data_IF_312606467423
#
_entry.id   IF_312606467423
#
_cell.length_a   1.000
_cell.length_b   1.000
_cell.length_c   1.000
_cell.angle_alpha   90.00
_cell.angle_beta   90.00
_cell.angle_gamma   90.00
#
_symmetry.space_group_name_H-M   'P 1'
#
loop_
_entity.id
_entity.type
_entity.pdbx_description
1 polymer ?
#
# COMPACT_ATOMS: atom_id res chain seq x y z
N UNK A 1 86.76 -47.25 -53.92
CA UNK A 1 85.71 -48.33 -53.78
C UNK A 1 84.71 -47.14 -54.60
N UNK A 2 84.21 -46.94 -55.71
CA UNK A 2 84.10 -47.48 -56.67
C UNK A 2 83.07 -46.52 -57.93
N UNK A 3 83.61 -45.41 -58.61
CA UNK A 3 82.99 -45.04 -60.15
C UNK A 3 81.48 -44.29 -59.47
N UNK A 4 81.08 -43.24 -60.28
CA UNK A 4 81.67 -42.23 -61.59
C UNK A 4 79.67 -41.93 -61.86
N UNK A 5 80.18 -40.52 -62.37
CA UNK A 5 79.42 -39.89 -63.38
C UNK A 5 77.94 -39.74 -63.12
N UNK A 6 77.49 -38.50 -62.89
CA UNK A 6 77.41 -37.69 -63.91
C UNK A 6 76.56 -37.90 -65.27
N UNK A 7 75.28 -38.15 -65.59
CA UNK A 7 74.47 -37.53 -66.75
C UNK A 7 73.43 -36.32 -66.41
N UNK A 8 73.63 -35.37 -66.97
CA UNK A 8 73.54 -33.72 -67.45
C UNK A 8 72.19 -34.34 -68.36
N UNK A 9 71.12 -33.50 -68.69
CA UNK A 9 70.40 -32.99 -69.87
C UNK A 9 69.29 -33.46 -70.43
N UNK A 10 68.06 -32.99 -70.68
CA UNK A 10 67.01 -33.75 -71.65
C UNK A 10 65.35 -33.01 -71.59
N UNK A 11 65.73 -32.02 -71.80
CA UNK A 11 64.40 -30.91 -71.93
C UNK A 11 62.88 -31.75 -73.07
N UNK A 12 62.00 -32.16 -72.58
CA UNK A 12 60.99 -30.90 -73.23
C UNK A 12 59.19 -31.40 -73.26
N UNK A 13 58.46 -30.73 -73.19
CA UNK A 13 56.96 -30.87 -73.36
C UNK A 13 55.88 -32.03 -73.05
N UNK A 14 55.11 -32.20 -72.21
CA UNK A 14 53.54 -31.14 -72.30
C UNK A 14 52.61 -31.72 -71.29
N UNK A 15 51.29 -30.28 -71.56
CA UNK A 15 50.66 -30.68 -70.49
C UNK A 15 50.12 -31.53 -70.24
N UNK A 16 49.02 -31.44 -69.08
CA UNK A 16 48.48 -31.69 -68.55
C UNK A 16 48.23 -32.02 -66.70
N UNK A 17 47.52 -31.00 -66.20
CA UNK A 17 46.93 -30.89 -65.18
C UNK A 17 47.16 -32.07 -63.85
N UNK A 18 47.70 -31.21 -62.96
CA UNK A 18 46.54 -31.65 -61.38
C UNK A 18 48.09 -30.21 -60.56
N UNK A 19 47.46 -29.14 -60.19
CA UNK A 19 48.06 -28.37 -59.36
C UNK A 19 47.29 -28.90 -57.93
N UNK A 20 48.32 -29.77 -57.31
CA UNK A 20 48.17 -29.88 -55.63
C UNK A 20 48.70 -28.89 -55.00
N UNK A 21 48.05 -27.70 -54.84
CA UNK A 21 48.59 -26.57 -54.02
C UNK A 21 48.23 -27.32 -52.34
N UNK A 22 49.41 -27.63 -51.46
CA UNK A 22 50.17 -27.60 -50.19
C UNK A 22 49.44 -26.18 -49.37
N UNK A 23 48.70 -25.79 -49.58
CA UNK A 23 48.15 -24.75 -48.61
C UNK A 23 48.53 -24.78 -47.37
N UNK A 24 49.40 -24.24 -47.14
CA UNK A 24 49.65 -24.12 -45.27
C UNK A 24 49.19 -22.86 -44.45
N UNK A 25 47.95 -23.34 -44.06
CA UNK A 25 47.48 -22.22 -44.03
C UNK A 25 47.61 -21.46 -42.46
N UNK A 26 49.32 -20.81 -42.45
CA UNK A 26 49.19 -20.20 -41.21
C UNK A 26 47.95 -19.25 -40.80
N UNK A 27 47.14 -20.18 -39.62
CA UNK A 27 45.78 -19.13 -39.71
C UNK A 27 46.54 -18.63 -37.77
N UNK A 28 46.86 -17.10 -38.68
CA UNK A 28 47.38 -16.31 -37.45
C UNK A 28 45.76 -16.39 -37.11
N UNK A 29 45.84 -16.71 -35.37
CA UNK A 29 44.63 -16.36 -34.48
C UNK A 29 44.94 -15.19 -33.21
N UNK A 30 45.05 -14.25 -34.27
CA UNK A 30 44.61 -12.92 -34.32
C UNK A 30 43.20 -12.52 -33.59
N UNK A 31 43.23 -13.21 -32.10
CA UNK A 31 42.29 -12.86 -31.44
C UNK A 31 41.56 -11.20 -31.71
N UNK A 32 40.56 -11.03 -32.57
CA UNK A 32 39.66 -9.71 -32.48
C UNK A 32 38.72 -9.97 -30.98
N UNK A 33 39.76 -9.40 -30.11
CA UNK A 33 39.38 -9.01 -28.62
C UNK A 33 38.25 -7.76 -28.41
N UNK A 34 37.32 -7.29 -29.91
CA UNK A 34 36.36 -7.03 -29.93
C UNK A 34 35.02 -7.44 -29.39
N UNK A 35 34.39 -7.38 -28.13
CA UNK A 35 33.69 -7.20 -28.08
C UNK A 35 32.77 -7.96 -28.03
N UNK A 36 32.79 -8.98 -28.01
CA UNK A 36 31.26 -10.22 -27.48
C UNK A 36 31.39 -10.54 -25.97
N UNK A 37 30.66 -8.83 -25.06
CA UNK A 37 30.59 -9.20 -24.47
C UNK A 37 29.23 -9.91 -23.99
N UNK A 38 29.04 -11.72 -23.78
CA UNK A 38 28.31 -12.44 -22.95
C UNK A 38 27.44 -11.69 -22.19
N UNK A 39 26.51 -11.23 -22.66
CA UNK A 39 25.78 -10.46 -21.54
C UNK A 39 24.29 -11.51 -21.27
N UNK A 40 25.07 -12.30 -20.05
CA UNK A 40 24.43 -13.24 -19.75
C UNK A 40 23.20 -12.47 -18.98
N UNK A 41 22.11 -12.41 -19.54
CA UNK A 41 20.70 -12.01 -18.90
C UNK A 41 20.34 -12.49 -17.82
N UNK A 42 20.14 -12.28 -16.66
CA UNK A 42 19.66 -12.96 -15.66
C UNK A 42 18.68 -13.09 -15.41
N UNK A 43 17.96 -14.18 -15.83
CA UNK A 43 16.21 -14.23 -15.87
C UNK A 43 15.66 -14.90 -14.32
N UNK A 44 14.56 -14.39 -13.45
CA UNK A 44 14.18 -14.81 -12.44
C UNK A 44 12.83 -14.88 -12.65
N UNK A 45 12.57 -16.08 -11.85
CA UNK A 45 11.07 -15.99 -11.56
C UNK A 45 10.57 -15.17 -10.82
N UNK A 46 8.98 -15.17 -11.31
CA UNK A 46 8.64 -14.27 -10.34
C UNK A 46 6.79 -14.28 -10.81
N UNK A 47 5.90 -13.51 -9.93
CA UNK A 47 4.84 -13.13 -9.68
C UNK A 47 4.13 -12.16 -10.71
N UNK A 48 3.22 -12.22 -11.88
CA UNK A 48 2.91 -10.97 -12.53
C UNK A 48 1.68 -11.08 -11.99
N UNK A 49 1.07 -9.61 -11.59
CA UNK A 49 -0.25 -9.25 -10.73
C UNK A 49 -1.30 -8.32 -12.46
N UNK A 50 -2.06 -8.63 -12.63
CA UNK A 50 -2.68 -7.52 -13.40
C UNK A 50 -4.27 -6.91 -12.67
N UNK A 51 -4.55 -5.59 -12.38
CA UNK A 51 -5.26 -5.62 -12.18
C UNK A 51 -6.38 -4.22 -13.35
N UNK A 52 -7.37 -4.56 -13.49
CA UNK A 52 -8.42 -3.39 -13.74
C UNK A 52 -8.55 -2.34 -13.35
N UNK A 53 -8.07 -1.42 -14.12
CA UNK A 53 -8.31 0.49 -13.61
C UNK A 53 -9.39 0.78 -14.36
N UNK A 54 -10.49 1.71 -13.63
CA UNK A 54 -10.97 2.54 -14.31
C UNK A 54 -10.63 3.67 -14.91
N UNK A 55 -10.92 3.95 -16.28
CA UNK A 55 -10.75 5.09 -17.13
C UNK A 55 -10.41 6.29 -16.14
N UNK A 56 -9.02 7.04 -15.99
CA UNK A 56 -8.92 8.23 -15.19
C UNK A 56 -8.00 9.53 -15.73
N UNK A 57 -8.20 10.48 -15.21
CA UNK A 57 -7.26 11.63 -16.00
C UNK A 57 -6.12 12.10 -15.81
N UNK A 58 -5.48 10.70 -15.35
CA UNK A 58 -4.02 10.09 -14.72
C UNK A 58 -3.66 9.82 -16.02
N UNK A 59 -2.29 10.27 -16.12
CA UNK A 59 -1.23 9.69 -17.17
C UNK A 59 -0.78 7.94 -16.77
N UNK A 60 -0.55 7.54 -18.12
CA UNK A 60 0.15 5.83 -17.32
C UNK A 60 0.99 6.18 -16.13
N UNK A 61 2.04 6.94 -17.17
CA UNK A 61 3.62 7.22 -16.17
C UNK A 61 3.01 7.78 -14.83
N UNK A 62 2.21 8.39 -14.69
CA UNK A 62 1.81 9.59 -13.35
C UNK A 62 1.05 7.89 -12.12
N UNK A 63 0.49 7.01 -13.36
CA UNK A 63 -0.06 6.31 -12.59
C UNK A 63 1.45 5.12 -12.11
N UNK A 64 2.10 4.66 -12.88
CA UNK A 64 3.36 3.90 -12.66
C UNK A 64 4.10 4.23 -12.06
N UNK A 65 4.73 5.70 -11.63
CA UNK A 65 5.14 6.06 -10.67
C UNK A 65 4.69 6.41 -9.28
N UNK A 66 3.64 6.38 -9.50
CA UNK A 66 2.93 6.08 -7.84
C UNK A 66 2.93 4.75 -6.90
N UNK A 67 2.66 3.32 -8.10
CA UNK A 67 2.73 2.24 -7.95
C UNK A 67 4.40 1.88 -7.37
N UNK A 68 5.17 2.36 -8.57
CA UNK A 68 6.56 2.23 -8.05
C UNK A 68 6.97 2.47 -6.79
N UNK A 69 7.29 4.27 -6.63
CA UNK A 69 7.57 4.55 -4.84
C UNK A 69 6.59 3.23 -3.86
N UNK A 70 5.43 3.14 -4.20
CA UNK A 70 4.60 2.30 -3.04
C UNK A 70 5.71 1.41 -2.78
N UNK A 71 5.89 0.28 -4.39
CA UNK A 71 6.81 -0.62 -4.09
C UNK A 71 7.95 -0.61 -3.41
N UNK A 72 8.27 0.69 -3.58
CA UNK A 72 9.98 0.82 -3.85
C UNK A 72 9.96 0.83 -2.14
N UNK A 73 8.94 0.79 -1.15
CA UNK A 73 9.17 1.20 0.23
C UNK A 73 8.91 -0.38 0.98
N UNK A 74 8.69 -0.90 0.44
CA UNK A 74 7.50 -2.68 0.74
C UNK A 74 8.64 -3.83 0.25
N UNK A 75 8.86 -3.28 -1.17
CA UNK A 75 9.54 -4.71 -2.17
C UNK A 75 10.56 -4.22 -2.35
N UNK A 76 12.13 -5.10 -2.47
CA UNK A 76 13.52 -4.65 -2.77
C UNK A 76 13.91 -5.36 -4.07
N UNK A 77 13.12 -6.66 -4.39
CA UNK A 77 13.40 -7.25 -5.40
C UNK A 77 13.19 -6.59 -7.24
N UNK A 78 12.95 -7.04 -7.43
CA UNK A 78 13.18 -6.64 -9.43
C UNK A 78 11.53 -6.41 -9.24
N UNK A 79 11.50 -5.25 -9.84
CA UNK A 79 9.92 -4.93 -10.60
C UNK A 79 9.65 -4.74 -12.01
N UNK A 80 8.64 -4.72 -12.38
CA UNK A 80 8.50 -4.14 -13.98
C UNK A 80 6.53 -3.66 -13.54
N UNK A 81 6.58 -2.29 -13.85
CA UNK A 81 5.31 -1.70 -13.74
C UNK A 81 4.68 -1.35 -15.10
N UNK A 82 3.41 -1.57 -15.54
CA UNK A 82 2.95 -1.00 -16.82
C UNK A 82 1.76 -0.93 -16.79
N UNK A 83 1.16 0.44 -17.38
CA UNK A 83 -0.01 0.21 -18.05
C UNK A 83 0.24 -0.22 -19.48
N UNK A 84 -1.38 -1.52 -19.68
CA UNK A 84 -1.55 -1.79 -21.04
C UNK A 84 -3.00 -1.63 -21.51
N UNK A 85 -3.41 -2.42 -22.19
CA UNK A 85 -4.98 -2.10 -22.87
C UNK A 85 -5.28 -0.47 -23.18
N UNK A 86 -4.85 0.61 -23.70
CA UNK A 86 -5.14 1.56 -23.43
C UNK A 86 -5.74 2.28 -22.26
N UNK A 87 -4.95 2.14 -21.40
CA UNK A 87 -4.95 2.50 -19.91
C UNK A 87 -6.00 2.11 -19.44
N UNK A 88 -6.44 0.70 -19.33
CA UNK A 88 -7.38 0.09 -18.63
C UNK A 88 -6.88 -1.03 -18.12
N UNK A 89 -5.56 -1.70 -18.20
CA UNK A 89 -4.93 -2.34 -17.36
C UNK A 89 -3.63 -1.93 -16.55
N UNK A 90 -3.46 -2.61 -15.60
CA UNK A 90 -2.01 -2.14 -14.37
C UNK A 90 -1.30 -3.44 -14.62
N UNK A 91 -0.49 -3.81 -15.02
CA UNK A 91 0.61 -4.82 -15.12
C UNK A 91 1.79 -5.12 -13.57
N UNK A 92 1.65 -5.51 -13.11
CA UNK A 92 2.99 -5.29 -12.65
C UNK A 92 3.64 -7.01 -11.71
N UNK A 93 5.23 -6.83 -13.27
CA UNK A 93 5.73 -8.22 -12.28
C UNK A 93 6.67 -8.32 -11.80
N UNK A 94 6.70 -9.06 -10.42
CA UNK A 94 7.29 -8.84 -9.24
C UNK A 94 8.50 -10.16 -9.27
N UNK A 95 9.54 -10.11 -8.66
CA UNK A 95 10.81 -10.77 -8.57
C UNK A 95 10.28 -11.77 -7.01
N UNK A 96 9.25 -12.20 -7.48
CA UNK A 96 8.86 -13.58 -6.34
C UNK A 96 7.50 -14.22 -6.23
N UNK A 97 7.77 -15.51 -5.88
CA UNK A 97 6.77 -16.22 -6.02
C UNK A 97 6.24 -16.50 -4.86
N UNK A 98 6.38 -15.95 -3.06
CA UNK A 98 6.39 -16.52 -2.13
C UNK A 98 4.68 -15.71 -2.08
N UNK A 99 3.76 -16.50 -1.87
CA UNK A 99 2.58 -16.03 -1.73
C UNK A 99 2.29 -14.80 -1.13
N UNK A 100 2.43 -15.07 0.62
CA UNK A 100 2.52 -14.26 1.81
C UNK A 100 2.92 -13.16 1.19
N UNK A 101 4.07 -12.33 0.30
CA UNK A 101 5.05 -11.83 0.47
C UNK A 101 4.07 -10.62 -0.90
N UNK A 102 3.44 -11.50 -1.70
CA UNK A 102 2.67 -11.24 -2.88
C UNK A 102 1.00 -10.56 -2.47
N UNK A 103 0.45 -11.46 -1.75
CA UNK A 103 -0.58 -11.15 -0.79
C UNK A 103 -0.57 -10.05 0.15
N UNK A 104 0.80 -9.87 0.65
CA UNK A 104 1.02 -8.44 1.33
C UNK A 104 0.59 -6.94 0.56
N UNK A 105 1.44 -7.19 -0.75
CA UNK A 105 1.92 -6.25 -1.77
C UNK A 105 0.44 -5.83 -2.43
N UNK A 106 -0.33 -7.18 -2.58
CA UNK A 106 -1.78 -6.88 -3.42
C UNK A 106 -2.62 -5.98 -2.24
N UNK A 107 -2.79 -6.21 -1.00
CA UNK A 107 -3.16 -5.62 0.12
C UNK A 107 -2.55 -4.27 0.26
N UNK A 108 -1.30 -4.20 0.30
CA UNK A 108 -1.02 -2.41 -0.16
C UNK A 108 -1.24 -1.39 -0.78
N UNK A 109 -1.21 -2.20 -1.88
CA UNK A 109 -1.85 -1.57 -3.67
C UNK A 109 -3.27 -1.67 -3.61
N UNK A 110 -4.05 -1.95 -2.69
CA UNK A 110 -5.63 -1.86 -2.59
C UNK A 110 -6.22 -0.57 -1.94
N UNK A 111 -5.10 -0.31 -0.41
CA UNK A 111 -4.67 1.08 -0.13
C UNK A 111 -4.91 2.36 -1.22
N UNK A 112 -6.04 3.21 -1.41
CA UNK A 112 -5.68 4.07 -1.53
C UNK A 112 -4.78 5.34 -1.14
N UNK A 113 -4.37 5.24 0.12
CA UNK A 113 -3.35 5.82 1.27
C UNK A 113 -4.20 7.46 1.77
N UNK A 114 -5.99 7.22 2.42
CA UNK A 114 -6.29 8.37 2.27
C UNK A 114 -6.28 8.18 3.79
N UNK A 115 -5.13 9.17 4.68
CA UNK A 115 -4.98 9.35 5.99
C UNK A 115 -5.73 10.29 6.30
N UNK A 116 -6.47 10.12 7.50
CA UNK A 116 -7.78 11.35 8.47
C UNK A 116 -7.70 11.47 9.39
N UNK A 117 -7.39 12.40 9.91
CA UNK A 117 -7.24 13.32 11.69
C UNK A 117 -8.71 13.71 11.72
N UNK A 118 -9.80 12.55 12.37
CA UNK A 118 -11.18 13.17 13.09
C UNK A 118 -11.44 13.14 14.37
N UNK A 119 -12.11 14.30 14.47
CA UNK A 119 -12.10 14.25 16.30
C UNK A 119 -13.66 12.84 15.89
N UNK A 120 -14.05 12.00 17.11
CA UNK A 120 -15.37 10.88 16.66
C UNK A 120 -16.35 11.91 17.76
N UNK A 121 -17.43 11.91 17.21
CA UNK A 121 -18.55 12.22 17.63
C UNK A 121 -18.83 11.92 19.01
N UNK A 122 -19.74 12.63 19.62
CA UNK A 122 -20.23 12.40 21.02
C UNK A 122 -21.45 12.70 21.62
N UNK A 123 -22.53 11.62 22.54
CA UNK A 123 -23.69 12.52 22.99
C UNK A 123 -23.29 13.55 23.73
N UNK A 124 -23.91 14.32 23.70
CA UNK A 124 -24.21 15.63 24.89
C UNK A 124 -23.51 16.10 24.17
N UNK A 125 -22.05 16.51 23.49
CA UNK A 125 -21.74 17.37 22.59
C UNK A 125 -21.64 18.18 21.28
N UNK A 126 -21.88 16.88 20.88
CA UNK A 126 -21.65 17.01 19.05
C UNK A 126 -23.20 17.27 18.78
N UNK A 127 -24.28 17.25 18.91
CA UNK A 127 -25.68 16.96 18.52
C UNK A 127 -26.37 17.17 17.21
N UNK A 128 -25.60 18.74 16.63
CA UNK A 128 -26.22 18.80 15.49
C UNK A 128 -25.87 17.70 14.48
N UNK A 129 -24.29 17.25 14.38
CA UNK A 129 -23.71 16.48 13.53
C UNK A 129 -24.21 15.02 13.65
N UNK A 130 -24.91 14.61 14.60
CA UNK A 130 -25.36 13.28 15.01
C UNK A 130 -27.32 13.79 14.90
N UNK A 131 -27.56 15.08 15.02
CA UNK A 131 -29.37 14.92 14.27
C UNK A 131 -29.13 15.00 12.98
N UNK A 132 -28.13 15.33 12.22
CA UNK A 132 -27.50 15.31 10.61
C UNK A 132 -27.76 13.94 10.08
N UNK A 133 -26.60 12.99 11.34
CA UNK A 133 -26.67 11.43 10.64
C UNK A 133 -27.70 10.89 10.59
N UNK A 134 -28.77 11.01 11.74
CA UNK A 134 -29.95 10.55 12.21
C UNK A 134 -30.72 10.76 10.86
N UNK A 135 -31.30 11.99 10.58
CA UNK A 135 -31.88 12.08 9.71
C UNK A 135 -31.60 11.73 7.89
N UNK A 136 -30.07 11.72 8.00
CA UNK A 136 -29.74 10.71 7.03
C UNK A 136 -30.19 9.55 7.25
N UNK A 137 -29.66 8.59 8.22
CA UNK A 137 -30.27 7.39 8.00
C UNK A 137 -32.02 7.05 7.98
N UNK A 138 -32.52 8.31 8.94
CA UNK A 138 -34.46 8.45 8.59
C UNK A 138 -34.34 7.82 6.88
N UNK A 139 -33.85 8.79 6.27
CA UNK A 139 -33.78 8.77 4.37
C UNK A 139 -33.61 7.85 3.96
N UNK A 140 -33.17 6.97 4.28
CA UNK A 140 -32.36 5.73 3.79
C UNK A 140 -31.23 6.05 3.37
N UNK A 141 -30.36 6.45 3.16
CA UNK A 141 -29.30 7.11 2.42
C UNK A 141 -27.96 6.39 3.65
N UNK A 142 -26.66 5.44 2.63
CA UNK A 142 -25.96 4.82 3.10
C UNK A 142 -24.63 5.40 3.35
N UNK A 143 -24.95 6.87 2.25
CA UNK A 143 -23.44 7.79 2.36
C UNK A 143 -22.50 7.31 3.67
N UNK A 144 -21.14 7.37 3.72
CA UNK A 144 -20.26 7.67 4.51
C UNK A 144 -20.55 9.10 5.28
N UNK A 145 -20.23 9.65 3.83
CA UNK A 145 -20.65 11.40 4.61
C UNK A 145 -21.97 11.80 4.93
N UNK A 146 -21.59 12.59 5.97
CA UNK A 146 -23.12 13.45 6.48
C UNK A 146 -22.99 14.59 6.08
N UNK A 147 -23.84 15.32 5.40
CA UNK A 147 -24.48 16.40 5.28
C UNK A 147 -25.82 17.53 5.75
N UNK A 148 -25.40 18.42 6.50
CA UNK A 148 -26.61 19.19 7.02
C UNK A 148 -27.36 19.27 6.26
N UNK A 149 -28.35 20.62 6.45
CA UNK A 149 -29.44 20.63 5.83
C UNK A 149 -29.49 21.31 4.35
N UNK A 150 -28.08 22.10 4.69
CA UNK A 150 -27.59 23.12 3.16
C UNK A 150 -26.61 22.38 2.05
N UNK A 151 -25.80 21.39 2.68
CA UNK A 151 -25.88 20.42 2.05
C UNK A 151 -24.17 20.58 2.21
N UNK A 152 -23.66 21.28 2.93
CA UNK A 152 -22.46 21.08 3.73
C UNK A 152 -21.91 20.08 4.12
N UNK A 153 -20.88 19.04 4.34
CA UNK A 153 -20.40 17.77 5.05
C UNK A 153 -19.43 18.68 6.44
N UNK A 154 -20.61 17.42 7.08
CA UNK A 154 -20.33 17.90 8.65
C UNK A 154 -19.97 16.79 9.82
N UNK A 155 -19.97 15.60 9.25
CA UNK A 155 -19.78 14.39 9.34
C UNK A 155 -19.03 13.55 8.51
N UNK A 156 -18.78 12.21 8.58
CA UNK A 156 -18.14 11.00 8.16
C UNK A 156 -18.24 9.70 8.78
N UNK A 157 -19.26 8.79 8.58
CA UNK A 157 -19.43 6.95 8.51
C UNK A 157 -17.65 6.49 8.82
N UNK A 158 -16.97 6.40 9.74
CA UNK A 158 -15.41 5.58 9.54
C UNK A 158 -15.62 4.48 10.31
N UNK A 159 -15.57 3.09 9.21
CA UNK A 159 -15.10 1.75 9.84
C UNK A 159 -14.14 1.33 10.78
N UNK A 160 -14.76 0.91 11.50
CA UNK A 160 -13.87 0.42 13.23
C UNK A 160 -13.37 -0.66 12.44
N UNK A 161 -12.06 -0.36 12.67
CA UNK A 161 -10.88 -1.73 11.42
C UNK A 161 -11.40 -3.37 13.53
N UNK A 162 -10.82 -4.22 12.47
CA UNK A 162 -11.28 -5.49 13.58
C UNK A 162 -10.69 -6.25 13.27
N UNK A 163 -10.09 -7.33 14.06
CA UNK A 163 -9.49 -8.48 13.82
C UNK A 163 -10.11 -9.71 14.21
N UNK A 164 -9.53 -11.09 14.45
CA UNK A 164 -10.41 -12.45 14.83
C UNK A 164 -9.60 -12.56 15.82
N UNK A 165 -10.38 -12.59 17.17
CA UNK A 165 -9.91 -12.91 18.40
C UNK A 165 -9.24 -14.74 18.39
N UNK A 166 -8.55 -14.68 18.07
CA UNK A 166 -8.22 -16.69 18.16
C UNK A 166 -8.25 -17.49 19.33
N UNK A 167 -8.57 -17.03 20.62
CA UNK A 167 -9.71 -17.38 21.35
C UNK A 167 -10.88 -18.13 20.87
N UNK A 168 -11.75 -17.27 20.78
CA UNK A 168 -13.03 -17.30 20.89
C UNK A 168 -13.48 -17.39 18.45
N UNK A 169 -12.36 -16.83 17.49
CA UNK A 169 -13.31 -16.68 16.76
C UNK A 169 -14.05 -15.53 16.29
N UNK A 170 -14.34 -14.66 17.96
CA UNK A 170 -15.31 -13.66 16.91
C UNK A 170 -14.22 -12.39 16.69
N UNK A 171 -15.08 -11.64 15.42
CA UNK A 171 -14.08 -9.86 16.28
C UNK A 171 -14.03 -9.12 16.69
N UNK A 172 -12.99 -8.95 17.08
CA UNK A 172 -12.27 -7.69 18.06
C UNK A 172 -11.85 -6.02 17.45
N UNK A 173 -13.14 -5.42 17.87
CA UNK A 173 -12.52 -4.03 17.39
C UNK A 173 -10.93 -4.04 18.31
N UNK A 174 -10.46 -2.98 17.04
CA UNK A 174 -9.26 -2.34 17.52
C UNK A 174 -9.63 -1.31 18.43
N UNK A 175 -10.57 -0.21 18.13
CA UNK A 175 -10.89 0.97 18.82
C UNK A 175 -12.10 0.30 19.55
N UNK A 176 -12.15 0.69 20.81
CA UNK A 176 -13.04 0.79 21.75
C UNK A 176 -14.07 1.36 21.40
N UNK A 177 -15.86 0.68 21.65
CA UNK A 177 -16.54 1.31 21.05
C UNK A 177 -17.79 2.00 22.01
N UNK A 178 -17.15 2.30 22.92
CA UNK A 178 -17.54 2.98 24.21
C UNK A 178 -17.94 4.41 24.35
N UNK A 179 -19.31 4.76 24.17
CA UNK A 179 -19.27 6.20 23.92
C UNK A 179 -19.35 6.90 22.58
N UNK A 180 -18.96 6.03 21.88
CA UNK A 180 -19.65 6.64 20.50
C UNK A 180 -20.73 6.45 19.50
N UNK A 181 -21.40 7.12 18.64
CA UNK A 181 -22.17 6.79 18.43
C UNK A 181 -21.77 6.25 17.00
N UNK A 182 -22.35 4.73 16.99
CA UNK A 182 -21.93 4.00 16.13
C UNK A 182 -23.58 3.72 15.35
N UNK A 183 -23.41 3.02 13.79
CA UNK A 183 -24.32 2.71 13.34
C UNK A 183 -23.43 1.00 12.90
N UNK A 184 -24.75 0.23 12.14
CA UNK A 184 -24.55 -0.77 11.47
C UNK A 184 -23.90 -0.67 10.23
N UNK A 185 -22.33 -0.88 9.75
CA UNK A 185 -22.19 -0.47 8.28
C UNK A 185 -22.72 -1.06 6.94
N UNK A 186 -23.38 -2.13 7.40
CA UNK A 186 -24.06 -2.98 6.73
C UNK A 186 -25.67 -2.11 6.23
N UNK A 187 -26.07 -1.95 7.18
CA UNK A 187 -27.54 -1.77 7.51
C UNK A 187 -27.86 -0.47 7.60
N UNK A 188 -26.67 0.56 7.58
CA UNK A 188 -27.07 2.13 8.26
C UNK A 188 -27.66 2.53 9.53
N UNK A 189 -28.11 1.39 10.32
CA UNK A 189 -29.05 1.50 11.31
C UNK A 189 -28.25 1.85 12.56
N UNK A 190 -28.60 3.04 13.50
CA UNK A 190 -28.20 3.44 14.68
C UNK A 190 -27.59 1.35 15.70
N UNK A 191 -26.55 1.69 16.14
CA UNK A 191 -26.47 0.56 16.98
C UNK A 191 -26.24 1.10 18.37
N UNK A 192 -27.33 0.62 19.28
CA UNK A 192 -26.98 1.17 20.59
C UNK A 192 -26.51 0.34 21.71
N UNK A 193 -25.33 0.12 22.01
CA UNK A 193 -24.87 -1.38 22.56
C UNK A 193 -25.67 -1.36 24.07
N UNK A 194 -25.80 -2.01 24.42
CA UNK A 194 -26.42 -2.44 26.09
C UNK A 194 -24.72 -1.98 27.26
N UNK A 195 -25.64 -1.62 27.82
CA UNK A 195 -24.44 -0.80 28.84
C UNK A 195 -23.57 -1.81 29.64
N UNK A 196 -23.96 -2.97 29.28
CA UNK A 196 -23.25 -4.46 29.84
C UNK A 196 -22.38 -4.81 28.88
N UNK A 197 -21.99 -4.07 27.72
CA UNK A 197 -20.98 -4.27 26.45
C UNK A 197 -20.56 -3.12 26.72
N UNK A 198 -20.30 -2.83 27.37
CA UNK A 198 -19.41 -0.95 27.67
C UNK A 198 -18.37 -0.81 28.43
N UNK A 199 -17.91 -1.67 28.81
CA UNK A 199 -16.65 -2.39 29.34
C UNK A 199 -15.82 -2.31 29.32
N UNK A 200 -14.02 -1.83 29.44
CA UNK A 200 -12.99 -1.47 29.49
C UNK A 200 -12.50 -2.68 28.45
N UNK A 201 -13.34 -3.94 28.86
CA UNK A 201 -12.80 -4.86 28.24
C UNK A 201 -13.35 -5.39 27.31
N UNK A 202 -14.57 -4.86 26.56
CA UNK A 202 -15.97 -5.00 26.12
C UNK A 202 -15.25 -5.07 24.53
N UNK A 203 -14.34 -4.98 24.06
CA UNK A 203 -14.43 -5.60 22.54
C UNK A 203 -15.07 -6.63 21.93
N UNK A 204 -14.26 -7.42 23.00
CA UNK A 204 -14.70 -8.76 22.52
C UNK A 204 -16.09 -8.76 23.04
N UNK A 205 -16.36 -8.83 23.60
CA UNK A 205 -17.91 -8.94 23.88
C UNK A 205 -18.87 -8.33 22.79
N UNK A 206 -18.61 -7.30 22.82
CA UNK A 206 -19.20 -6.57 21.24
C UNK A 206 -19.10 -7.44 20.25
N UNK A 207 -17.86 -7.70 19.91
CA UNK A 207 -17.46 -8.56 19.31
C UNK A 207 -18.52 -10.08 18.80
N UNK A 208 -18.67 -10.58 20.05
CA UNK A 208 -19.58 -11.95 19.99
C UNK A 208 -21.24 -10.96 20.04
N UNK A 209 -21.56 -10.11 20.73
CA UNK A 209 -22.97 -9.19 19.92
C UNK A 209 -23.39 -9.24 19.11
N UNK A 210 -21.72 -8.46 17.97
CA UNK A 210 -22.33 -8.38 16.39
C UNK A 210 -22.25 -9.96 15.51
N UNK A 211 -21.52 -10.73 16.43
CA UNK A 211 -21.68 -12.39 15.71
C UNK A 211 -23.02 -12.53 15.99
N UNK A 212 -23.65 -12.70 16.55
CA UNK A 212 -24.99 -13.11 17.19
C UNK A 212 -26.11 -12.38 16.86
N UNK A 213 -26.12 -10.99 16.02
CA UNK A 213 -26.99 -10.23 15.69
C UNK A 213 -26.69 -10.10 14.04
N UNK A 214 -25.76 -10.89 13.54
CA UNK A 214 -25.45 -10.40 11.94
C UNK A 214 -24.94 -9.68 11.69
N UNK A 215 -24.05 -8.60 12.62
CA UNK A 215 -23.44 -7.24 12.52
C UNK A 215 -22.28 -7.57 12.27
N UNK A 216 -21.85 -7.35 10.69
CA UNK A 216 -20.52 -7.89 10.01
C UNK A 216 -19.26 -6.38 10.37
N UNK A 217 -20.19 -5.38 10.59
CA UNK A 217 -19.04 -3.69 10.95
C UNK A 217 -20.18 -3.00 11.60
N UNK A 218 -18.83 -2.46 12.36
CA UNK A 218 -19.86 -1.29 13.02
C UNK A 218 -18.86 0.34 12.39
N UNK A 219 -19.81 1.54 12.20
CA UNK A 219 -19.34 2.85 11.50
C UNK A 219 -19.32 3.49 13.04
N UNK A 220 -18.20 3.99 13.25
CA UNK A 220 -18.53 5.51 14.47
C UNK A 220 -18.46 6.30 13.46
N UNK A 221 -18.75 7.48 14.24
CA UNK A 221 -19.44 8.91 13.63
C UNK A 221 -18.23 9.57 13.87
N UNK A 222 -17.76 10.32 12.75
CA UNK A 222 -16.82 10.95 13.21
C UNK A 222 -17.28 12.84 12.33
N UNK A 223 -16.65 13.73 12.97
CA UNK A 223 -16.82 14.90 12.85
C UNK A 223 -16.02 15.52 11.16
N UNK A 224 -16.61 16.09 10.55
CA UNK A 224 -16.19 17.00 9.26
C UNK A 224 -15.36 18.05 9.76
N UNK A 225 -14.30 18.84 9.65
CA UNK A 225 -14.30 19.86 9.96
C UNK A 225 -13.33 20.33 8.51
N UNK A 226 -14.40 21.02 7.15
CA UNK A 226 -14.18 21.42 5.92
C UNK A 226 -13.03 22.45 6.04
N UNK A 227 -12.43 23.12 7.23
CA UNK A 227 -11.83 24.52 7.23
C UNK A 227 -10.14 23.78 7.58
N UNK A 228 -10.32 22.07 8.03
CA UNK A 228 -9.46 21.96 8.55
C UNK A 228 -8.51 20.82 7.58
N UNK A 229 -7.58 20.68 6.59
CA UNK A 229 -6.72 20.22 5.67
C UNK A 229 -5.70 19.30 6.70
N UNK A 230 -6.18 17.93 7.12
CA UNK A 230 -5.29 17.09 7.87
C UNK A 230 -5.45 15.50 7.24
N UNK A 231 -4.83 15.50 6.36
CA UNK A 231 -4.66 14.42 5.34
C UNK A 231 -3.02 13.70 5.76
N UNK A 232 -2.76 12.74 4.38
CA UNK A 232 -1.43 12.25 4.40
C UNK A 232 -0.76 13.46 3.38
N UNK A 233 -0.73 14.31 2.84
CA UNK A 233 -0.13 15.67 2.34
C UNK A 233 0.22 16.39 3.47
N UNK A 234 -0.19 16.51 4.65
CA UNK A 234 0.37 16.74 6.20
C UNK A 234 1.22 16.36 7.09
N UNK A 235 1.67 15.38 6.47
CA UNK A 235 2.97 14.58 7.14
C UNK A 235 4.18 14.64 6.35
N UNK A 236 5.01 14.77 6.93
CA UNK A 236 6.90 15.35 6.35
C UNK A 236 7.13 14.45 6.58
N UNK A 237 7.09 12.99 7.58
CA UNK A 237 7.76 11.96 7.91
C UNK A 237 6.74 10.97 8.50
N UNK A 238 7.03 9.39 8.13
CA UNK A 238 6.26 8.59 8.74
C UNK A 238 7.28 7.43 8.97
N UNK A 239 7.39 6.90 9.98
CA UNK A 239 8.21 5.56 10.43
C UNK A 239 7.73 4.13 11.35
N UNK A 240 7.90 2.98 11.73
CA UNK A 240 7.67 2.24 12.50
C UNK A 240 8.80 2.68 13.63
N UNK A 241 7.78 2.42 15.09
CA UNK A 241 8.24 2.78 16.30
C UNK A 241 8.06 1.66 16.98
N UNK A 242 7.99 1.87 18.76
CA UNK A 242 7.32 1.35 19.40
C UNK A 242 7.11 2.16 20.67
N UNK A 243 5.21 1.92 20.93
CA UNK A 243 5.05 2.35 22.52
C UNK A 243 5.68 2.66 23.61
N UNK A 244 5.14 2.90 24.69
CA UNK A 244 5.13 2.93 25.76
C UNK A 244 5.63 1.69 26.38
N UNK A 245 4.37 0.56 25.91
CA UNK A 245 4.37 -0.84 26.42
C UNK A 245 5.39 -1.67 25.26
N UNK A 246 6.32 -1.22 24.83
CA UNK A 246 7.53 -2.12 23.58
C UNK A 246 6.51 -2.52 22.39
N UNK A 247 5.28 -2.03 22.06
CA UNK A 247 4.39 -3.34 21.32
C UNK A 247 4.48 -1.85 19.98
N UNK A 248 4.66 -3.11 18.95
CA UNK A 248 4.70 -2.08 17.31
C UNK A 248 3.74 -0.80 16.88
N UNK A 249 4.36 0.33 16.72
CA UNK A 249 3.45 1.28 16.48
C UNK A 249 4.07 2.30 15.31
N UNK A 250 3.19 3.38 15.01
CA UNK A 250 3.65 4.18 13.66
C UNK A 250 3.99 5.63 14.24
N UNK A 251 4.95 6.57 14.44
CA UNK A 251 5.23 7.76 14.45
C UNK A 251 5.44 8.55 13.32
N UNK A 252 4.52 9.99 13.31
CA UNK A 252 4.36 10.68 12.43
C UNK A 252 4.78 12.05 13.00
N UNK A 253 5.32 12.33 11.74
CA UNK A 253 6.02 13.75 11.99
C UNK A 253 5.05 14.94 10.99
N UNK A 254 4.41 16.13 11.42
CA UNK A 254 4.15 16.83 10.45
C UNK A 254 4.63 17.98 9.67
N UNK A 255 3.94 18.49 8.57
CA UNK A 255 4.55 19.63 8.19
C UNK A 255 4.20 20.62 9.23
N UNK A 256 4.63 21.72 8.34
CA UNK A 256 4.19 22.93 9.50
C UNK A 256 2.86 23.62 9.55
N UNK A 257 2.44 23.32 7.71
CA UNK A 257 1.11 23.50 7.54
C UNK A 257 0.07 22.45 8.70
N UNK A 258 0.25 21.48 8.40
CA UNK A 258 -0.18 20.12 9.08
C UNK A 258 -0.22 20.38 10.93
N UNK A 259 0.99 21.00 11.26
CA UNK A 259 0.99 21.12 12.59
C UNK A 259 0.00 21.91 13.50
N UNK A 260 -0.11 22.78 12.45
CA UNK A 260 -1.44 23.80 12.72
C UNK A 260 -2.26 23.53 12.61
N UNK A 261 -2.84 22.93 11.50
CA UNK A 261 -4.29 22.12 11.27
C UNK A 261 -4.85 21.32 13.00
N UNK A 262 -3.43 20.53 12.61
CA UNK A 262 -3.55 19.53 14.10
C UNK A 262 -3.60 20.05 15.00
N UNK A 263 -3.17 20.92 15.41
CA UNK A 263 -3.07 21.97 16.64
C UNK A 263 -4.76 22.83 16.86
N UNK A 264 -5.31 23.16 16.19
CA UNK A 264 -6.53 23.88 15.68
C UNK A 264 -7.81 23.09 16.03
N UNK A 265 -7.22 21.61 15.48
CA UNK A 265 -8.63 20.61 15.65
C UNK A 265 -8.21 19.98 16.96
N UNK A 266 -7.07 19.85 17.35
CA UNK A 266 -7.03 19.19 18.92
C UNK A 266 -8.00 20.36 20.54
N UNK A 267 -7.13 21.90 19.71
CA UNK A 267 -7.65 22.66 20.69
C UNK A 267 -9.54 22.64 20.95
N UNK A 268 -9.90 22.67 19.60
CA UNK A 268 -11.30 22.72 19.43
C UNK A 268 -11.75 21.45 19.87
N UNK A 269 -11.04 20.59 20.40
CA UNK A 269 -11.94 19.26 20.87
C UNK A 269 -11.28 18.81 22.38
N UNK A 270 -10.70 20.17 22.98
CA UNK A 270 -10.30 19.58 24.54
C UNK A 270 -11.26 19.10 24.94
N UNK A 271 -10.64 18.72 26.43
CA UNK A 271 -12.06 18.17 27.36
C UNK A 271 -12.83 19.25 27.89
N UNK A 272 -14.01 18.56 27.89
CA UNK A 272 -14.75 19.89 28.80
C UNK A 272 -15.44 19.08 29.96
N UNK A 273 -15.27 18.96 31.33
CA UNK A 273 -15.45 18.30 32.40
C UNK A 273 -15.34 17.08 32.07
N UNK A 274 -16.10 16.55 32.38
CA UNK A 274 -15.61 14.57 32.15
C UNK A 274 -16.04 14.04 30.84
N UNK A 275 -16.76 15.34 29.89
CA UNK A 275 -16.44 14.68 28.73
C UNK A 275 -15.33 15.24 27.81
N UNK A 276 -14.31 13.70 27.26
CA UNK A 276 -13.42 13.93 26.92
C UNK A 276 -13.41 13.54 25.16
N UNK A 277 -12.70 14.04 24.04
CA UNK A 277 -13.37 13.76 22.63
C UNK A 277 -12.11 13.05 22.01
N UNK A 278 -12.37 11.75 21.60
CA UNK A 278 -11.54 10.69 20.80
C UNK A 278 -11.04 11.86 19.21
N UNK A 279 -9.37 11.35 19.15
CA UNK A 279 -9.35 11.80 17.97
C UNK A 279 -8.78 10.25 16.67
N UNK A 280 -9.72 10.20 16.10
CA UNK A 280 -9.92 9.03 15.24
C UNK A 280 -8.67 9.34 14.59
N UNK A 281 -8.02 8.39 14.24
CA UNK A 281 -6.76 8.23 12.50
C UNK A 281 -7.31 7.16 12.02
N UNK A 282 -7.80 7.35 10.81
CA UNK A 282 -8.57 6.94 9.64
C UNK A 282 -8.06 7.05 8.44
N UNK A 283 -7.76 5.49 8.52
CA UNK A 283 -6.76 4.99 6.77
C UNK A 283 -7.41 4.52 5.86
N UNK A 284 -8.05 5.00 4.63
CA UNK A 284 -8.63 4.41 3.88
C UNK A 284 -10.56 3.78 4.24
N UNK A 285 -10.77 4.67 5.34
CA UNK A 285 -12.04 4.71 5.31
C UNK A 285 -12.06 3.81 6.62
N UNK A 286 -11.43 2.92 7.11
CA UNK A 286 -10.86 2.55 8.95
C UNK A 286 -10.35 3.19 9.58
N UNK A 287 -10.84 3.17 10.76
CA UNK A 287 -10.85 3.60 12.02
C UNK A 287 -9.99 2.79 12.30
N UNK A 288 -8.66 3.34 12.23
CA UNK A 288 -7.21 2.43 13.07
C UNK A 288 -6.96 2.46 14.49
N UNK A 289 -7.15 3.70 15.25
CA UNK A 289 -7.09 4.39 16.69
C UNK A 289 -7.58 5.18 17.08
N UNK A 290 -7.98 5.75 18.26
CA UNK A 290 -9.02 6.90 18.90
C UNK A 290 -8.36 6.94 20.06
N UNK A 291 -7.40 7.63 20.00
CA UNK A 291 -7.41 8.25 21.73
C UNK A 291 -7.87 9.30 21.93
N UNK A 292 -7.80 9.60 23.47
CA UNK A 292 -8.51 10.76 23.88
C UNK A 292 -7.24 11.91 23.66
N UNK A 293 -8.12 13.28 23.06
CA UNK A 293 -7.46 14.07 22.95
C UNK A 293 -7.92 14.90 24.44
N UNK A 294 -6.78 14.92 25.43
CA UNK A 294 -6.20 15.34 26.23
C UNK A 294 -5.23 16.50 26.42
N UNK A 295 -4.98 17.13 25.10
CA UNK A 295 -4.13 18.29 25.06
C UNK A 295 -3.79 18.84 23.73
N UNK A 296 -3.20 20.10 23.14
CA UNK A 296 -3.04 20.51 21.85
C UNK A 296 -2.05 19.80 21.07
N UNK A 297 -2.04 19.00 20.33
CA UNK A 297 -0.90 18.25 19.54
C UNK A 297 -0.44 19.17 18.28
N UNK A 298 1.07 19.19 18.24
CA UNK A 298 1.25 20.21 17.25
C UNK A 298 2.43 19.12 16.19
N UNK A 299 3.35 18.58 16.53
CA UNK A 299 4.65 18.19 15.38
C UNK A 299 4.36 16.86 15.43
N UNK A 300 4.17 16.03 16.62
CA UNK A 300 4.22 14.59 16.37
C UNK A 300 3.08 13.78 16.90
N UNK A 301 2.59 12.72 16.28
CA UNK A 301 1.68 12.14 16.58
C UNK A 301 2.21 10.17 16.58
N UNK A 302 2.05 9.27 17.62
CA UNK A 302 2.04 7.86 17.34
C UNK A 302 0.60 7.51 17.16
N UNK A 303 0.81 6.23 16.15
CA UNK A 303 -0.02 5.64 16.18
C UNK A 303 -0.27 4.53 16.69
N UNK A 304 -0.90 4.09 17.73
CA UNK A 304 -1.05 2.84 18.80
C UNK A 304 -1.60 1.96 18.03
N UNK A 305 -1.32 0.59 18.30
CA UNK A 305 -2.90 -0.61 18.70
C UNK A 305 -1.94 -1.64 18.40
N UNK A 306 -3.10 -2.65 18.03
CA UNK A 306 -2.20 -4.51 18.31
C UNK A 306 -2.25 -4.46 17.06
N UNK A 307 -1.11 -3.86 16.64
CA UNK A 307 -0.33 -4.22 14.81
C UNK A 307 0.34 -5.27 14.79
N UNK A 308 0.56 -5.44 13.81
CA UNK A 308 1.36 -6.94 13.19
C UNK A 308 2.54 -5.85 12.34
N UNK A 309 3.84 -6.60 12.39
CA UNK A 309 5.09 -5.63 11.50
C UNK A 309 4.45 -5.55 10.32
N UNK A 310 3.76 -6.65 9.65
CA UNK A 310 3.16 -6.60 8.03
C UNK A 310 2.51 -5.15 8.08
N UNK A 311 1.50 -4.92 8.41
CA UNK A 311 0.73 -4.09 8.54
C UNK A 311 1.44 -2.59 9.29
N UNK A 312 2.21 -2.78 9.70
CA UNK A 312 2.74 -0.85 10.63
C UNK A 312 3.55 -0.93 8.69
N UNK A 313 4.48 -2.07 8.36
CA UNK A 313 4.71 -1.78 7.03
C UNK A 313 3.98 -1.23 5.62
N UNK A 314 3.15 -1.91 5.63
CA UNK A 314 2.39 -1.37 4.53
C UNK A 314 1.60 0.32 4.94
N UNK A 315 1.06 0.45 6.29
CA UNK A 315 0.54 1.97 6.35
C UNK A 315 2.10 2.94 5.90
N UNK A 316 3.30 2.72 6.78
CA UNK A 316 4.01 3.29 6.29
C UNK A 316 4.60 3.45 4.62
N UNK A 317 4.34 2.49 3.85
CA UNK A 317 4.87 2.29 2.63
C UNK A 317 3.79 3.54 1.61
N UNK A 318 2.55 3.45 2.09
CA UNK A 318 1.44 4.37 1.72
C UNK A 318 1.25 5.50 1.95
N UNK A 319 1.21 6.04 3.08
CA UNK A 319 1.74 6.82 3.83
C UNK A 319 3.25 7.91 3.26
N UNK A 320 4.33 7.27 3.07
CA UNK A 320 5.43 7.78 2.67
C UNK A 320 5.33 7.94 0.96
N UNK A 321 4.00 7.14 0.29
CA UNK A 321 4.16 7.27 -1.41
C UNK A 321 3.33 8.13 -1.19
N UNK A 322 2.29 8.29 -0.66
CA UNK A 322 0.99 9.29 -0.85
C UNK A 322 -0.14 8.30 -1.48
N UNK A 323 -1.19 9.38 -1.65
CA UNK A 323 -2.33 8.69 -2.49
C UNK A 323 -2.06 8.52 -3.91
N UNK A 324 -2.97 7.28 -4.37
CA UNK A 324 -2.68 6.53 -5.64
C UNK A 324 -3.88 7.31 -6.68
N UNK A 325 -2.92 7.21 -7.79
CA UNK A 325 -4.34 8.07 -8.38
C UNK A 325 -5.11 7.01 -8.88
N UNK A 326 -5.57 5.67 -8.71
CA UNK A 326 -6.07 4.72 -9.37
C UNK A 326 -6.59 3.61 -8.41
N UNK A 327 -7.72 3.56 -8.16
CA UNK A 327 -7.87 2.67 -7.10
C UNK A 327 -7.46 1.05 -7.75
N UNK A 328 -7.64 0.20 -6.90
CA UNK A 328 -6.88 -1.09 -7.28
C UNK A 328 -7.66 -2.10 -6.38
N UNK A 329 -8.36 -2.88 -6.98
CA UNK A 329 -9.04 -4.05 -5.88
C UNK A 329 -8.37 -4.54 -4.99
N UNK A 330 -8.66 -5.17 -3.84
CA UNK A 330 -8.05 -6.20 -2.92
C UNK A 330 -7.37 -7.05 -3.80
N UNK A 331 -7.96 -8.04 -4.62
CA UNK A 331 -7.39 -8.90 -5.40
C UNK A 331 -6.82 -8.67 -6.47
N UNK A 332 -6.12 -9.08 -7.30
CA UNK A 332 -5.67 -9.14 -8.94
C UNK A 332 -6.77 -9.76 -9.72
N UNK A 333 -7.14 -8.92 -11.00
CA UNK A 333 -7.74 -10.00 -11.74
C UNK A 333 -7.66 -10.91 -12.38
N UNK A 334 -5.92 -10.96 -12.30
CA UNK A 334 -4.93 -12.29 -12.93
C UNK A 334 -3.93 -12.00 -11.71
N UNK A 335 -3.51 -13.72 -11.63
CA UNK A 335 -1.99 -13.82 -10.94
C UNK A 335 -1.28 -15.04 -11.58
N UNK A 336 -0.32 -14.76 -12.41
CA UNK A 336 0.40 -15.29 -12.82
C UNK A 336 1.24 -15.79 -13.02
N UNK A 337 2.40 -16.72 -13.41
CA UNK A 337 3.71 -16.60 -12.87
C UNK A 337 4.51 -15.94 -14.36
N UNK A 338 5.68 -15.44 -13.75
CA UNK A 338 6.68 -14.60 -15.23
C UNK A 338 8.04 -14.73 -14.92
N UNK A 339 8.53 -14.89 -16.15
CA UNK A 339 10.14 -14.44 -16.12
C UNK A 339 10.04 -12.96 -16.59
N UNK A 340 11.16 -12.80 -15.14
CA UNK A 340 12.21 -11.17 -15.12
C UNK A 340 12.95 -11.29 -15.79
N UNK A 341 13.35 -9.94 -16.58
CA UNK A 341 15.02 -10.28 -17.06
C UNK A 341 15.56 -8.95 -16.00
N UNK A 342 16.82 -9.15 -15.21
CA UNK A 342 17.14 -8.57 -14.33
C UNK A 342 18.35 -7.68 -15.44
N UNK A 343 18.04 -6.65 -15.51
CA UNK A 343 19.26 -5.74 -15.98
C UNK A 343 21.05 -5.87 -14.86
N UNK A 344 22.00 -5.78 -15.77
CA UNK A 344 23.23 -6.13 -14.69
C UNK A 344 23.47 -4.68 -14.34
N UNK A 345 23.59 -4.71 -12.92
CA UNK A 345 24.50 -3.42 -12.35
C UNK A 345 26.03 -3.10 -13.13
N UNK A 346 25.85 -2.05 -13.36
CA UNK A 346 27.13 -1.16 -14.05
C UNK A 346 27.58 -1.25 -12.94
N UNK A 347 29.18 -2.05 -13.37
CA UNK A 347 30.42 -2.23 -12.59
C UNK A 347 30.89 -0.55 -12.55
N UNK A 348 31.35 0.09 -11.27
CA UNK A 348 31.67 1.81 -11.32
C UNK A 348 33.02 1.30 -12.18
N UNK A 349 33.76 1.37 -13.25
CA UNK A 349 34.85 1.55 -13.78
C UNK A 349 36.05 2.63 -13.00
#
# INVERSE_FOLDING_TARGET
MSYADEIESGNSGSRSRRKTIVAIAVTVWVAIAVGLVFFAKTSVEGTRLVYQIEPSDFRADQIVSAVERRLDGFFDGAKEIRVVEDGTRLQIDLETTQSPQVDAIATMLHHEGHLRFLALAQPGRHGAVIDAARAQIDSGNLAREVRDASGAPVGRWVLIDQTVDRATGWPKLKVEPKGLILRNSKTGAIVDLASSLQTSEGQVEVGQWMFDNNVTGLDALAIVEPDLQLDGDSLSFAAMTEDASGQLAVSLEFTQQGSTALETLTKRYLPVGQRQTRLGIVFDDLLITAPNILQPIRKQAVITGDFEKAEVQAIIAVLKAGRLPVELAEKPLKREPVTLTKPMLKWPL
#
